data_IF_726182059111
#
_entry.id   IF_726182059111
#
_cell.length_a   1.000
_cell.length_b   1.000
_cell.length_c   1.000
_cell.angle_alpha   90.00
_cell.angle_beta   90.00
_cell.angle_gamma   90.00
#
_symmetry.space_group_name_H-M   'P 1'
#
loop_
_entity.id
_entity.type
_entity.pdbx_description
1 polymer ?
#
# COMPACT_ATOMS: atom_id res chain seq x y z
N UNK A 1 4.71 7.29 -22.40
CA UNK A 1 6.42 6.67 -23.55
C UNK A 1 7.89 7.08 -22.56
N UNK A 2 8.59 6.17 -22.45
CA UNK A 2 9.86 6.61 -21.35
C UNK A 2 10.43 7.26 -21.94
N UNK A 3 11.10 6.39 -23.18
CA UNK A 3 11.62 6.83 -24.16
C UNK A 3 12.19 9.14 -24.37
N UNK A 4 11.15 9.09 -24.18
CA UNK A 4 10.83 11.00 -24.37
C UNK A 4 10.58 11.85 -23.19
N UNK A 5 10.76 10.71 -22.26
CA UNK A 5 10.51 11.04 -20.41
C UNK A 5 9.18 12.03 -20.79
N UNK A 6 7.66 10.80 -21.37
CA UNK A 6 6.38 11.89 -21.29
C UNK A 6 5.77 10.65 -20.21
N UNK A 7 6.68 10.28 -19.31
CA UNK A 7 5.64 9.24 -18.36
C UNK A 7 5.25 10.49 -17.06
N UNK A 8 4.59 9.72 -16.00
CA UNK A 8 4.01 11.01 -15.48
C UNK A 8 4.60 11.16 -14.57
N UNK A 9 4.80 12.66 -13.75
CA UNK A 9 6.06 12.20 -12.85
C UNK A 9 5.38 11.76 -11.65
N UNK A 10 3.81 11.49 -11.44
CA UNK A 10 4.08 10.55 -10.14
C UNK A 10 3.32 9.12 -10.94
N UNK A 11 3.77 8.20 -10.78
CA UNK A 11 2.90 7.13 -11.18
C UNK A 11 2.01 6.54 -9.53
N UNK A 12 1.10 6.18 -9.76
CA UNK A 12 -0.38 5.60 -9.11
C UNK A 12 -0.74 4.59 -9.54
N UNK A 13 -1.02 4.28 -8.11
CA UNK A 13 -1.67 1.98 -8.02
C UNK A 13 -2.97 2.25 -8.93
N UNK A 14 -2.79 1.02 -9.78
CA UNK A 14 -4.03 0.75 -10.74
C UNK A 14 -5.20 0.42 -10.06
N UNK A 15 -6.38 0.03 -10.25
CA UNK A 15 -7.12 -0.10 -9.37
C UNK A 15 -7.27 -1.71 -8.72
N UNK A 16 -6.59 -2.77 -9.11
CA UNK A 16 -6.74 -4.05 -8.92
C UNK A 16 -5.27 -4.02 -7.92
N UNK A 17 -4.49 -2.97 -8.10
CA UNK A 17 -3.43 -2.91 -7.01
C UNK A 17 -3.71 -2.22 -5.89
N UNK A 18 -4.78 -1.63 -5.69
CA UNK A 18 -5.46 -0.97 -4.81
C UNK A 18 -6.44 -2.12 -3.50
N UNK A 19 -7.18 -2.86 -4.74
CA UNK A 19 -7.40 -3.99 -4.09
C UNK A 19 -6.60 -4.80 -2.75
N UNK A 20 -5.75 -5.11 -4.11
CA UNK A 20 -4.90 -6.15 -2.88
C UNK A 20 -4.33 -5.65 -2.25
N UNK A 21 -3.60 -4.06 -2.24
CA UNK A 21 -2.93 -3.56 -1.18
C UNK A 21 -4.09 -2.87 0.22
N UNK A 22 -5.34 -2.62 0.02
CA UNK A 22 -6.23 -2.55 0.91
C UNK A 22 -6.34 -4.02 1.50
N UNK A 23 -6.80 -5.32 0.64
CA UNK A 23 -6.99 -6.21 1.53
C UNK A 23 -5.91 -7.11 2.11
N UNK A 24 -4.51 -6.46 1.69
CA UNK A 24 -3.25 -6.57 2.77
C UNK A 24 -3.31 -5.89 4.06
N UNK A 25 -3.55 -4.71 4.31
CA UNK A 25 -3.41 -4.14 4.94
C UNK A 25 -5.08 -4.66 6.37
N UNK A 26 -6.04 -4.82 5.51
CA UNK A 26 -7.23 -5.41 6.32
C UNK A 26 -6.49 -6.24 7.32
N UNK A 27 -6.24 -7.76 6.62
CA UNK A 27 -5.66 -9.21 6.75
C UNK A 27 -4.47 -8.94 7.73
N UNK A 28 -3.38 -7.78 7.55
CA UNK A 28 -2.76 -7.78 8.92
C UNK A 28 -3.22 -7.47 10.00
N UNK A 29 -3.53 -6.04 9.68
CA UNK A 29 -4.78 -5.56 10.83
C UNK A 29 -5.65 -5.38 11.59
N UNK A 30 -6.81 -6.90 11.39
CA UNK A 30 -8.13 -7.20 11.42
C UNK A 30 -8.33 -6.70 12.74
N UNK A 31 -7.19 -6.80 14.09
CA UNK A 31 -7.44 -7.15 15.34
C UNK A 31 -8.04 -5.74 15.89
N UNK A 32 -7.07 -4.62 15.02
CA UNK A 32 -7.03 -3.08 15.49
C UNK A 32 -8.24 -2.72 14.71
N UNK A 33 -8.92 -3.02 13.53
CA UNK A 33 -9.62 -2.75 12.66
C UNK A 33 -11.37 -2.86 13.17
N UNK A 34 -11.06 -4.27 13.79
CA UNK A 34 -12.25 -4.57 14.20
C UNK A 34 -12.63 -3.41 15.45
N UNK A 35 -11.85 -3.28 16.44
CA UNK A 35 -12.05 -2.49 18.00
C UNK A 35 -12.71 -1.13 17.03
N UNK A 36 -12.22 -0.45 16.33
CA UNK A 36 -12.64 0.69 15.39
C UNK A 36 -13.82 0.49 14.42
N UNK A 37 -14.42 -0.84 14.34
CA UNK A 37 -15.44 -0.79 13.31
C UNK A 37 -14.78 -0.45 11.96
N UNK A 38 -13.81 -0.23 11.57
CA UNK A 38 -13.17 0.12 10.17
C UNK A 38 -12.70 -1.57 9.34
N UNK A 39 -12.89 -2.69 9.79
CA UNK A 39 -12.72 -4.00 9.25
C UNK A 39 -13.20 -4.00 7.72
N UNK A 40 -14.08 -3.25 7.23
CA UNK A 40 -14.98 -3.60 5.87
C UNK A 40 -14.78 -2.88 4.90
N UNK A 41 -13.85 -1.73 4.80
CA UNK A 41 -14.16 -0.56 3.93
C UNK A 41 -12.91 -1.35 2.77
N UNK A 42 -13.80 -1.19 1.43
CA UNK A 42 -13.14 -1.68 0.27
C UNK A 42 -13.23 -0.59 -0.60
N UNK A 43 -12.54 -0.85 -1.61
CA UNK A 43 -12.17 0.01 -2.52
C UNK A 43 -13.77 0.30 -3.13
N UNK A 44 -14.52 -0.36 -3.21
CA UNK A 44 -15.84 0.38 -3.73
C UNK A 44 -16.58 1.01 -3.05
N UNK A 45 -16.68 0.46 -1.50
CA UNK A 45 -17.15 1.77 -0.33
C UNK A 45 -16.86 3.15 -0.49
N UNK A 46 -15.30 3.07 -1.00
CA UNK A 46 -14.67 4.28 -1.22
C UNK A 46 -14.93 5.55 -2.01
N UNK A 47 -15.15 4.60 -3.25
CA UNK A 47 -15.82 4.56 -4.52
C UNK A 47 -17.43 5.63 -4.70
N UNK A 48 -18.12 4.78 -3.37
CA UNK A 48 -19.10 5.28 -3.17
C UNK A 48 -19.57 6.04 -2.25
N UNK A 49 -18.34 7.24 -1.74
CA UNK A 49 -17.67 8.16 -0.45
C UNK A 49 -18.02 6.99 1.27
N UNK A 50 -18.60 6.22 1.31
CA UNK A 50 -18.57 5.09 2.31
C UNK A 50 -17.60 4.97 2.85
N UNK A 51 -16.67 5.85 2.92
CA UNK A 51 -14.67 5.51 4.14
C UNK A 51 -14.16 6.00 2.95
N UNK A 52 -12.41 5.73 4.05
CA UNK A 52 -11.63 5.99 3.31
C UNK A 52 -10.29 4.84 3.36
N UNK A 53 -9.28 4.95 2.52
CA UNK A 53 -8.66 3.41 2.29
C UNK A 53 -7.67 4.17 3.39
N UNK A 54 -7.15 3.21 3.56
CA UNK A 54 -5.61 2.71 4.92
C UNK A 54 -4.88 4.23 4.77
N UNK A 55 -4.26 4.44 3.20
CA UNK A 55 -3.37 5.18 3.49
C UNK A 55 -4.06 6.56 3.21
N UNK A 56 -5.07 6.85 2.78
CA UNK A 56 -5.76 8.02 3.00
C UNK A 56 -5.36 8.88 4.62
N UNK A 57 -5.27 8.12 5.21
CA UNK A 57 -5.17 8.83 6.42
C UNK A 57 -3.51 7.99 6.72
N UNK A 58 -3.22 6.93 6.67
CA UNK A 58 -1.55 6.51 6.83
C UNK A 58 -0.69 6.81 5.52
N UNK A 59 -0.81 8.33 5.44
CA UNK A 59 -0.26 8.83 4.07
C UNK A 59 1.25 8.50 4.35
N UNK A 60 1.95 7.97 5.10
CA UNK A 60 3.94 7.99 4.67
C UNK A 60 4.03 6.43 4.32
N UNK A 61 2.67 5.57 5.12
CA UNK A 61 2.76 4.18 4.28
C UNK A 61 3.61 3.68 3.34
N UNK A 62 2.87 4.10 1.86
CA UNK A 62 2.97 4.02 0.60
C UNK A 62 4.32 4.69 0.12
N UNK A 63 5.08 4.69 0.22
CA UNK A 63 6.25 5.52 -0.50
C UNK A 63 6.62 6.50 0.28
N UNK A 64 6.33 7.07 1.44
CA UNK A 64 6.20 8.45 2.01
C UNK A 64 4.95 9.31 1.33
N UNK A 65 5.11 10.29 1.85
CA UNK A 65 4.28 12.05 1.61
C UNK A 65 5.05 12.35 -0.22
N UNK A 66 5.86 12.49 -0.31
CA UNK A 66 6.59 13.20 -1.54
C UNK A 66 7.05 12.34 -2.23
N UNK A 67 6.10 12.06 -3.38
CA UNK A 67 6.17 11.44 -4.78
C UNK A 67 6.25 12.00 -6.16
N UNK A 68 7.31 11.90 -6.68
CA UNK A 68 7.66 11.97 -8.22
C UNK A 68 9.08 12.10 -8.43
N UNK A 69 9.24 12.29 -9.76
CA UNK A 69 10.54 11.74 -10.40
C UNK A 69 11.44 12.74 -10.29
N UNK A 70 10.98 13.67 -10.29
CA UNK A 70 12.61 14.92 -9.56
C UNK A 70 12.79 14.91 -8.12
N UNK A 71 11.61 14.24 -7.19
CA UNK A 71 12.35 14.11 -5.82
C UNK A 71 12.50 12.97 -5.29
N UNK A 72 12.71 12.09 -6.39
CA UNK A 72 13.22 10.68 -6.19
C UNK A 72 14.42 10.34 -7.54
N UNK A 73 14.90 11.34 -7.65
CA UNK A 73 15.33 10.76 -9.24
C UNK A 73 16.94 9.64 -9.02
N UNK A 74 16.55 8.92 -9.96
CA UNK A 74 17.76 7.69 -9.89
C UNK A 74 17.00 6.77 -8.78
N UNK A 75 15.85 6.41 -8.23
CA UNK A 75 15.55 5.70 -7.62
C UNK A 75 16.04 3.90 -7.92
N UNK A 76 17.12 3.95 -7.12
CA UNK A 76 17.95 2.20 -7.50
C UNK A 76 17.19 1.94 -6.14
N UNK A 77 15.87 1.49 -6.30
CA UNK A 77 15.05 1.00 -5.01
C UNK A 77 16.06 -0.64 -4.43
N UNK A 78 16.78 -0.57 -3.37
CA UNK A 78 17.43 -2.11 -3.26
C UNK A 78 15.99 -2.91 -3.17
N UNK A 79 16.30 -3.94 -3.41
CA UNK A 79 15.06 -4.97 -3.69
C UNK A 79 14.30 -5.26 -2.22
N UNK A 80 13.44 -5.03 -2.10
CA UNK A 80 12.54 -4.87 -0.69
C UNK A 80 12.83 -5.84 0.03
N UNK A 81 13.33 -6.26 1.42
CA UNK A 81 13.52 -7.07 2.39
C UNK A 81 11.95 -8.00 2.30
N UNK A 82 12.29 -8.85 2.62
CA UNK A 82 10.46 -9.77 2.94
C UNK A 82 9.77 -8.80 3.84
N UNK A 83 8.47 -8.50 3.57
CA UNK A 83 7.32 -7.56 3.64
C UNK A 83 6.91 -8.65 4.83
N UNK A 84 7.11 -9.59 5.36
CA UNK A 84 6.83 -10.59 6.28
C UNK A 84 7.84 -10.14 7.67
N UNK A 85 7.65 -10.10 8.79
CA UNK A 85 8.72 -10.06 10.10
C UNK A 85 8.94 -11.45 10.49
N UNK A 86 10.34 -11.67 10.62
CA UNK A 86 10.95 -12.48 10.91
C UNK A 86 10.24 -13.67 12.58
N UNK A 87 9.46 -13.05 12.87
CA UNK A 87 8.35 -13.59 13.78
C UNK A 87 7.92 -14.37 12.70
N UNK A 88 7.27 -14.32 11.51
CA UNK A 88 6.00 -14.82 10.87
C UNK A 88 6.86 -16.04 9.96
N UNK A 89 7.88 -15.45 9.64
CA UNK A 89 9.06 -16.70 8.87
C UNK A 89 8.95 -17.81 9.51
N UNK A 90 9.39 -17.30 10.97
CA UNK A 90 10.00 -18.93 11.78
C UNK A 90 8.79 -19.63 12.09
N UNK A 91 7.57 -19.06 11.95
CA UNK A 91 6.20 -20.02 12.20
C UNK A 91 6.02 -20.65 11.34
N UNK A 92 6.16 -20.40 10.31
CA UNK A 92 5.96 -21.12 8.88
C UNK A 92 7.15 -22.24 8.53
N UNK A 93 8.34 -21.78 9.22
CA UNK A 93 9.24 -23.16 9.22
C UNK A 93 9.45 -24.10 9.62
N UNK A 94 8.51 -24.62 10.91
CA UNK A 94 8.23 -25.10 12.25
C UNK A 94 7.42 -26.46 11.78
N UNK A 95 6.77 -26.54 10.49
CA UNK A 95 5.92 -27.37 10.13
C UNK A 95 6.69 -28.54 8.75
#
# INVERSE_FOLDING_TARGET
MFTFRMEPQVIKMHEAGQEVVQANCQSCHQNVNRDVGLLNVSLEDKLHGNGKLCWECHREVPHGRIKGLSTTPNAKVPMQGSPIPEFIKKLNTNN
#
